data_IF_922264876376
#
_entry.id   IF_922264876376
#
_cell.length_a   1.000
_cell.length_b   1.000
_cell.length_c   1.000
_cell.angle_alpha   90.00
_cell.angle_beta   90.00
_cell.angle_gamma   90.00
#
_symmetry.space_group_name_H-M   'P 1'
#
loop_
_entity.id
_entity.type
_entity.pdbx_description
1 polymer ?
#
# COMPACT_ATOMS: atom_id res chain seq x y z
N UNK A 1 -14.60 -14.93 8.30
CA UNK A 1 -13.28 -15.16 8.87
C UNK A 1 -13.09 -13.44 8.94
N UNK A 2 -12.38 -12.87 9.64
CA UNK A 2 -11.87 -11.02 9.34
C UNK A 2 -10.91 -11.34 8.84
N UNK A 3 -10.55 -9.95 7.92
CA UNK A 3 -9.63 -9.86 7.12
C UNK A 3 -8.67 -9.04 7.99
N UNK A 4 -7.71 -10.08 7.57
CA UNK A 4 -6.33 -8.92 8.90
C UNK A 4 -5.71 -8.21 8.03
N UNK A 5 -5.24 -7.51 8.17
CA UNK A 5 -4.93 -6.39 7.54
C UNK A 5 -3.37 -5.87 7.83
N UNK A 6 -2.47 -5.50 7.45
CA UNK A 6 -1.01 -5.01 7.71
C UNK A 6 -1.32 -3.64 6.98
N UNK A 7 -0.87 -2.59 7.70
CA UNK A 7 -0.32 -1.66 7.49
C UNK A 7 0.97 -0.50 6.86
N UNK A 8 1.38 -0.47 5.77
CA UNK A 8 2.86 -0.41 5.53
C UNK A 8 2.89 1.24 5.36
N UNK A 9 4.14 1.74 5.96
CA UNK A 9 3.71 3.40 6.09
C UNK A 9 5.30 4.12 6.83
N UNK A 10 5.53 5.29 5.87
CA UNK A 10 6.60 6.01 6.73
C UNK A 10 6.22 6.57 7.58
N UNK A 11 5.93 6.24 9.07
CA UNK A 11 5.63 7.34 10.34
C UNK A 11 5.70 8.62 10.44
N UNK A 12 6.73 9.34 10.56
CA UNK A 12 7.09 10.66 10.34
C UNK A 12 6.92 11.21 9.14
N UNK A 13 6.30 11.07 8.28
CA UNK A 13 6.49 12.15 7.20
C UNK A 13 5.22 13.09 7.19
N UNK A 14 5.68 14.22 7.29
CA UNK A 14 4.71 15.49 7.16
C UNK A 14 4.37 16.04 5.71
N UNK A 15 4.62 14.89 4.55
CA UNK A 15 4.09 15.63 3.59
C UNK A 15 3.20 15.47 2.94
N UNK A 16 1.64 15.89 3.79
CA UNK A 16 0.82 15.44 3.60
C UNK A 16 -0.36 16.51 3.76
N UNK A 17 -1.71 16.57 3.34
CA UNK A 17 -2.50 17.80 3.67
C UNK A 17 -2.95 16.94 5.41
N UNK A 18 -3.36 18.29 5.78
CA UNK A 18 -3.60 18.28 8.22
C UNK A 18 -5.12 17.81 7.75
N UNK A 19 -5.53 16.60 8.59
CA UNK A 19 -6.31 15.93 8.58
C UNK A 19 -7.14 16.52 10.24
N UNK A 20 -6.25 16.86 10.65
CA UNK A 20 -6.02 16.80 12.52
C UNK A 20 -6.68 18.56 12.80
N UNK A 21 -7.07 19.57 11.90
CA UNK A 21 -7.12 20.73 12.17
C UNK A 21 -5.96 21.30 13.14
N UNK A 22 -6.88 22.18 13.72
CA UNK A 22 -6.63 23.32 14.87
C UNK A 22 -6.06 22.23 15.76
N UNK A 23 -6.42 21.17 16.15
CA UNK A 23 -6.32 20.43 17.32
C UNK A 23 -4.97 20.43 17.55
N UNK A 24 -3.75 20.55 16.33
CA UNK A 24 -2.79 20.35 16.46
C UNK A 24 -2.07 21.99 16.90
N UNK A 25 -2.34 22.36 17.87
CA UNK A 25 -1.67 23.64 18.11
C UNK A 25 -0.17 23.86 18.48
N UNK A 26 0.86 23.44 17.05
CA UNK A 26 2.05 23.32 16.38
C UNK A 26 2.54 21.93 16.66
N UNK A 27 1.42 21.15 15.88
CA UNK A 27 1.89 19.86 15.61
C UNK A 27 1.22 19.75 14.04
N UNK A 28 3.00 19.04 13.62
CA UNK A 28 2.90 18.29 12.37
C UNK A 28 2.04 17.49 12.29
N UNK A 29 1.08 17.36 11.06
CA UNK A 29 0.05 16.59 10.74
C UNK A 29 1.25 14.90 9.99
N UNK A 30 1.13 14.15 10.05
CA UNK A 30 1.85 13.08 9.36
C UNK A 30 0.94 11.72 8.71
N UNK A 31 1.96 11.29 7.66
CA UNK A 31 1.41 10.21 7.85
C UNK A 31 0.73 8.86 9.00
N UNK A 32 1.00 8.94 10.27
CA UNK A 32 0.46 7.86 11.26
C UNK A 32 -1.29 8.88 11.57
N UNK A 33 -1.50 9.64 11.58
CA UNK A 33 -2.45 10.64 11.46
C UNK A 33 -3.63 9.71 10.87
N UNK A 34 -3.42 9.44 9.33
CA UNK A 34 -4.13 9.47 8.45
C UNK A 34 -4.19 7.37 9.40
N UNK A 35 -3.31 6.71 9.92
CA UNK A 35 -3.45 5.32 10.12
C UNK A 35 -4.42 5.73 11.12
N UNK A 36 -4.27 6.75 12.14
CA UNK A 36 -5.42 6.39 13.06
C UNK A 36 -6.32 6.59 12.59
N UNK A 37 -6.46 7.44 11.59
CA UNK A 37 -8.46 7.51 11.28
C UNK A 37 -8.39 6.04 9.86
N UNK A 38 -7.31 5.23 9.72
CA UNK A 38 -7.90 4.28 8.70
C UNK A 38 -7.99 3.53 10.21
N UNK A 39 -7.41 3.84 11.25
CA UNK A 39 -7.59 2.18 12.25
C UNK A 39 -8.83 3.07 12.78
N UNK A 40 -9.45 3.82 12.87
CA UNK A 40 -11.04 3.68 13.72
C UNK A 40 -11.99 3.61 12.71
N UNK A 41 -11.30 3.80 11.16
CA UNK A 41 -12.36 3.24 10.06
C UNK A 41 -12.64 1.79 10.60
N UNK A 42 -11.74 1.16 10.48
CA UNK A 42 -11.70 -0.55 10.11
C UNK A 42 -12.18 -0.81 11.75
N UNK A 43 -11.78 -0.52 12.55
CA UNK A 43 -12.98 -1.41 14.15
C UNK A 43 -13.88 -0.56 13.85
N UNK A 44 -14.43 0.14 13.32
CA UNK A 44 -15.96 0.27 13.06
C UNK A 44 -16.68 -1.11 12.07
N UNK A 45 -15.84 -1.86 11.82
CA UNK A 45 -15.83 -2.85 10.85
C UNK A 45 -15.77 -4.50 11.96
N UNK A 46 -16.82 -5.42 12.01
CA UNK A 46 -16.50 -6.31 12.82
C UNK A 46 -15.41 -7.32 11.86
N UNK A 47 -15.57 -7.30 10.57
CA UNK A 47 -14.78 -8.03 10.06
C UNK A 47 -13.57 -8.25 9.49
N UNK A 48 -12.87 -6.21 10.17
CA UNK A 48 -11.35 -6.22 10.04
C UNK A 48 -10.67 -6.38 10.83
N UNK A 49 -9.62 -7.19 10.55
CA UNK A 49 -8.51 -7.79 12.14
C UNK A 49 -7.45 -6.35 11.48
N UNK A 50 -6.82 -5.79 11.89
CA UNK A 50 -5.70 -4.46 12.38
C UNK A 50 -4.62 -5.08 13.17
N UNK A 51 -3.55 -5.02 12.18
CA UNK A 51 -2.76 -5.96 12.95
C UNK A 51 -1.09 -4.91 12.33
N UNK A 52 -1.36 -3.65 12.06
CA UNK A 52 -0.58 -2.70 12.74
C UNK A 52 0.28 -2.19 13.49
N UNK A 53 1.39 -1.40 13.89
CA UNK A 53 1.41 -0.90 15.11
C UNK A 53 0.27 -0.01 16.07
N UNK A 54 -0.46 -0.83 17.30
CA UNK A 54 -1.50 -0.05 17.90
C UNK A 54 -0.06 1.23 18.59
N UNK A 55 -1.49 2.27 18.65
CA UNK A 55 -0.47 3.53 19.44
C UNK A 55 -0.58 3.29 20.82
N UNK A 56 1.03 3.15 21.24
CA UNK A 56 1.27 2.77 22.33
C UNK A 56 2.76 1.55 22.46
N UNK A 57 2.38 0.87 21.10
CA UNK A 57 3.92 -0.20 20.91
C UNK A 57 5.52 1.10 20.52
N UNK A 58 5.81 1.76 21.62
CA UNK A 58 6.96 1.83 21.57
C UNK A 58 8.14 0.99 20.97
N UNK A 59 8.48 1.33 19.26
CA UNK A 59 9.53 -0.15 18.83
C UNK A 59 10.61 1.02 19.04
N UNK A 60 10.68 2.00 19.07
CA UNK A 60 12.15 2.49 18.66
C UNK A 60 13.04 2.39 19.94
N UNK A 61 12.71 1.50 21.19
CA UNK A 61 14.17 1.21 21.53
C UNK A 61 14.48 -0.13 21.54
N UNK A 62 13.74 -0.81 20.62
CA UNK A 62 14.46 -2.26 19.91
C UNK A 62 15.61 -1.85 18.96
N UNK A 63 16.28 -3.09 18.91
CA UNK A 63 16.98 -3.27 17.73
C UNK A 63 16.53 -3.41 16.16
N UNK A 64 16.98 -2.51 15.18
CA UNK A 64 16.34 -3.21 13.95
C UNK A 64 16.16 -4.78 13.49
N UNK A 65 16.88 -5.80 13.89
CA UNK A 65 15.97 -6.92 13.60
C UNK A 65 14.94 -7.11 14.81
N UNK A 66 15.52 -7.13 16.00
CA UNK A 66 14.24 -7.07 16.58
C UNK A 66 12.64 -6.89 16.19
N UNK A 67 12.77 -5.39 15.76
CA UNK A 67 11.58 -4.69 14.86
C UNK A 67 11.18 -5.58 13.65
N UNK A 68 12.28 -5.92 12.82
CA UNK A 68 11.81 -6.59 11.93
C UNK A 68 11.31 -8.69 11.88
N UNK A 69 11.75 -8.87 13.03
CA UNK A 69 11.29 -10.11 13.26
C UNK A 69 9.75 -10.05 14.11
N UNK A 70 9.16 -8.61 14.73
CA UNK A 70 8.01 -8.13 14.79
C UNK A 70 7.37 -8.03 13.74
N UNK A 71 7.34 -7.29 12.74
CA UNK A 71 6.97 -7.17 11.69
C UNK A 71 6.45 -7.96 10.59
N UNK A 72 7.74 -9.54 10.24
CA UNK A 72 7.60 -10.53 9.75
C UNK A 72 6.38 -11.03 10.88
N UNK A 73 6.34 -11.41 11.62
CA UNK A 73 4.76 -12.19 12.15
C UNK A 73 3.81 -11.46 12.14
N UNK A 74 3.68 -10.08 12.14
CA UNK A 74 2.42 -9.35 11.73
C UNK A 74 2.21 -9.44 10.12
N UNK A 75 2.56 -9.58 9.44
CA UNK A 75 2.55 -9.51 8.02
C UNK A 75 2.70 -11.14 7.52
N UNK A 76 2.65 -12.22 8.73
CA UNK A 76 2.41 -13.50 7.73
C UNK A 76 1.16 -14.28 8.54
N UNK A 77 0.91 -13.12 9.39
CA UNK A 77 -0.72 -13.36 10.00
C UNK A 77 -1.46 -12.83 9.14
N UNK A 78 -0.87 -11.53 8.39
CA UNK A 78 -2.12 -10.77 7.87
C UNK A 78 -2.56 -11.71 6.11
N UNK A 79 -3.51 -10.95 5.60
CA UNK A 79 -4.02 -10.94 4.06
C UNK A 79 -4.14 -10.46 3.42
N UNK A 80 -3.90 -8.78 3.41
CA UNK A 80 -4.25 -7.78 2.84
C UNK A 80 -2.98 -6.84 3.52
N UNK A 81 -2.41 -6.17 2.63
CA UNK A 81 -1.01 -5.43 2.79
C UNK A 81 -1.50 -3.87 2.35
N UNK A 82 -2.21 -2.86 3.25
CA UNK A 82 -2.17 -1.85 2.69
C UNK A 82 -0.59 -0.68 2.77
N UNK A 83 0.07 -0.09 1.74
CA UNK A 83 0.66 0.59 1.55
C UNK A 83 0.16 1.94 1.30
N UNK A 84 0.28 3.13 3.02
CA UNK A 84 -0.57 4.52 3.15
C UNK A 84 0.77 5.41 2.23
N UNK A 85 0.50 5.79 0.77
CA UNK A 85 1.47 6.26 -0.30
C UNK A 85 1.33 7.70 -0.35
N UNK A 86 2.46 8.32 0.97
CA UNK A 86 2.69 9.48 0.71
C UNK A 86 3.60 10.37 0.24
N UNK A 87 4.21 11.35 -0.43
CA UNK A 87 4.65 12.37 -1.20
C UNK A 87 6.21 11.86 -0.73
N UNK A 88 6.68 11.89 0.27
CA UNK A 88 7.80 12.11 0.88
C UNK A 88 8.19 10.61 1.78
N UNK A 89 7.46 9.42 1.18
CA UNK A 89 7.31 7.91 1.66
C UNK A 89 9.10 7.53 1.11
N UNK A 90 9.56 8.00 0.01
CA UNK A 90 10.53 7.40 -0.46
C UNK A 90 11.73 8.51 0.00
N UNK A 91 13.12 7.70 0.68
CA UNK A 91 14.72 8.26 0.71
C UNK A 91 15.32 8.34 -0.45
N UNK A 92 15.42 9.40 -1.06
CA UNK A 92 16.16 9.00 -2.39
C UNK A 92 17.82 8.84 -2.28
N UNK A 93 18.12 9.30 -1.03
CA UNK A 93 19.54 8.81 -1.17
C UNK A 93 19.82 7.85 -0.34
N UNK A 94 19.03 6.59 0.13
CA UNK A 94 19.02 5.71 0.76
C UNK A 94 18.59 4.40 -0.20
N UNK A 95 19.40 3.50 -0.10
CA UNK A 95 19.02 2.32 -0.98
C UNK A 95 17.34 1.28 -0.89
N UNK A 96 16.95 1.23 -1.37
CA UNK A 96 15.25 0.29 -1.22
C UNK A 96 15.51 -0.78 -0.29
N UNK A 97 16.41 -1.52 -0.63
CA UNK A 97 16.85 -2.48 0.91
C UNK A 97 16.90 -1.98 1.94
N UNK A 98 17.49 -0.75 2.30
CA UNK A 98 17.50 -0.01 3.82
C UNK A 98 16.55 0.60 4.02
N UNK A 99 15.08 0.13 3.73
CA UNK A 99 14.22 1.06 3.42
C UNK A 99 12.81 -0.09 3.92
N UNK A 100 12.16 0.51 5.14
CA UNK A 100 11.08 -0.67 5.55
C UNK A 100 10.03 -1.30 4.34
N UNK A 101 9.41 0.11 4.03
CA UNK A 101 8.12 -0.22 3.01
C UNK A 101 8.73 -1.75 1.96
N UNK A 102 9.37 -1.36 1.22
CA UNK A 102 9.85 -1.85 0.24
C UNK A 102 10.22 -3.44 0.80
N UNK A 103 10.56 -3.65 1.90
CA UNK A 103 11.05 -5.45 2.33
C UNK A 103 9.50 -6.06 2.49
N UNK A 104 8.81 -5.00 3.89
CA UNK A 104 7.26 -5.04 3.89
C UNK A 104 6.57 -5.89 2.98
N UNK A 105 6.16 -4.97 1.66
CA UNK A 105 5.72 -5.75 0.58
C UNK A 105 6.60 -6.47 -0.07
N UNK A 106 7.88 -6.77 -0.03
CA UNK A 106 8.25 -7.79 -0.69
C UNK A 106 8.27 -9.33 0.15
N UNK A 107 7.72 -9.23 1.37
CA UNK A 107 7.58 -10.40 2.76
C UNK A 107 6.02 -10.43 2.69
N UNK A 108 5.13 -9.24 2.63
CA UNK A 108 3.98 -9.56 1.90
C UNK A 108 3.24 -10.79 0.99
N UNK A 109 4.48 -10.51 -0.50
CA UNK A 109 3.72 -10.91 -1.40
C UNK A 109 4.47 -12.37 -1.63
N UNK A 110 5.79 -12.71 -0.69
CA UNK A 110 6.10 -13.96 -0.49
C UNK A 110 5.00 -15.13 0.53
N UNK A 111 5.23 -16.49 -0.48
CA UNK A 111 4.97 -17.39 0.13
C UNK A 111 6.12 -18.40 0.94
N UNK A 112 5.56 -18.08 2.51
CA UNK A 112 7.05 -18.70 3.15
C UNK A 112 6.25 -19.40 4.15
N UNK A 113 6.98 -20.41 4.60
CA UNK A 113 6.99 -21.81 5.22
C UNK A 113 7.06 -21.40 6.70
N UNK A 114 6.22 -21.62 7.46
CA UNK A 114 6.89 -21.43 9.10
C UNK A 114 6.18 -22.76 10.27
N UNK A 115 7.09 -23.33 10.85
CA UNK A 115 6.21 -24.14 11.70
C UNK A 115 5.38 -23.44 12.91
N UNK A 116 4.14 -24.05 12.77
CA UNK A 116 3.33 -23.33 13.85
C UNK A 116 3.37 -24.48 15.31
N UNK A 117 2.82 -23.56 16.35
CA UNK A 117 2.75 -24.10 17.67
C UNK A 117 2.42 -25.64 17.91
N UNK A 118 1.81 -26.31 16.89
CA UNK A 118 1.56 -27.88 16.69
C UNK A 118 2.59 -28.47 15.94
N UNK A 119 3.62 -27.72 15.55
CA UNK A 119 4.54 -28.62 15.02
C UNK A 119 4.18 -28.56 13.31
N UNK A 120 3.05 -28.27 13.08
CA UNK A 120 3.05 -28.29 11.16
C UNK A 120 3.41 -27.58 10.55
N UNK A 121 3.97 -27.39 8.85
CA UNK A 121 4.21 -26.37 8.17
C UNK A 121 3.09 -25.65 7.85
N UNK A 122 2.84 -25.13 7.90
CA UNK A 122 2.11 -23.98 7.12
C UNK A 122 2.65 -22.24 6.27
N UNK A 123 2.13 -22.66 5.31
CA UNK A 123 2.47 -21.64 3.75
C UNK A 123 1.83 -20.59 4.15
N UNK A 124 2.27 -19.19 4.27
CA UNK A 124 1.68 -17.96 3.91
C UNK A 124 1.52 -17.86 2.27
N UNK A 125 -0.32 -17.51 2.00
CA UNK A 125 -0.41 -16.80 1.02
C UNK A 125 0.14 -15.31 0.11
N UNK A 126 0.42 -15.19 -0.70
CA UNK A 126 0.65 -13.98 -1.24
C UNK A 126 -0.61 -13.32 -0.71
N UNK A 127 -0.43 -11.67 -0.17
CA UNK A 127 -1.25 -11.14 0.36
C UNK A 127 -1.77 -10.28 -0.90
N UNK A 128 -3.49 -10.02 -1.04
CA UNK A 128 -3.51 -8.75 -1.78
C UNK A 128 -3.14 -7.56 -1.04
N UNK A 129 -2.89 -6.71 -2.08
CA UNK A 129 -2.02 -5.15 -1.88
C UNK A 129 -2.84 -3.98 -2.42
N UNK A 130 -3.26 -3.24 -1.61
CA UNK A 130 -3.24 -1.64 -1.91
C UNK A 130 -2.39 -0.71 -1.61
N UNK A 131 -2.49 0.28 -2.22
CA UNK A 131 -1.53 1.57 -2.33
C UNK A 131 -2.48 2.41 -1.85
N UNK A 132 -3.02 2.98 -1.34
CA UNK A 132 -3.71 4.51 -0.80
C UNK A 132 -3.04 5.30 -1.01
N UNK A 133 -3.32 6.07 -1.96
CA UNK A 133 -2.33 7.00 -2.00
C UNK A 133 -3.03 8.86 -1.30
N UNK A 134 -2.40 8.91 -0.41
CA UNK A 134 -2.72 10.23 0.26
C UNK A 134 -2.61 11.19 -0.11
N UNK A 135 -3.14 12.46 -0.01
CA UNK A 135 -2.92 13.97 -0.46
C UNK A 135 -1.72 14.80 0.11
N UNK A 136 -0.83 15.28 -0.82
CA UNK A 136 0.32 16.12 -0.25
C UNK A 136 -0.84 17.42 0.56
N UNK A 137 0.42 17.97 0.84
CA UNK A 137 0.61 19.19 1.87
C UNK A 137 -0.80 20.18 1.19
N UNK A 138 -0.94 20.61 0.06
CA UNK A 138 -1.95 21.09 -0.20
C UNK A 138 -3.54 20.72 -0.67
N UNK A 139 -3.17 19.13 -0.70
CA UNK A 139 -4.91 18.54 -0.82
C UNK A 139 -4.63 17.67 -2.13
N UNK A 140 -3.48 17.78 -3.13
CA UNK A 140 -3.28 17.29 -4.42
C UNK A 140 -2.60 15.66 -4.34
N UNK A 141 -3.31 15.31 -4.94
CA UNK A 141 -2.95 13.80 -5.41
C UNK A 141 -1.25 13.96 -6.61
N UNK A 142 -1.68 14.57 -7.40
CA UNK A 142 -0.93 15.08 -8.71
C UNK A 142 0.56 14.97 -8.44
N UNK A 143 1.35 14.33 -7.81
CA UNK A 143 2.52 14.09 -7.05
C UNK A 143 2.66 12.42 -7.48
N UNK A 144 1.64 11.72 -7.84
CA UNK A 144 1.55 10.80 -8.00
C UNK A 144 0.04 10.19 -9.12
N UNK A 145 -0.68 10.68 -8.64
CA UNK A 145 -1.96 10.28 -10.18
C UNK A 145 -2.86 11.78 -10.39
N UNK A 146 -3.42 11.99 -11.81
CA UNK A 146 -4.00 12.91 -12.28
C UNK A 146 -5.02 12.53 -13.29
N UNK A 147 -5.95 13.15 -13.72
CA UNK A 147 -6.26 12.95 -14.88
C UNK A 147 -5.54 14.00 -15.92
N UNK A 148 -5.69 12.78 -16.70
CA UNK A 148 -4.65 13.13 -18.32
C UNK A 148 -5.82 12.74 -19.46
N UNK A 149 -5.52 13.76 -20.80
CA UNK A 149 -6.24 13.86 -21.95
C UNK A 149 -5.23 12.90 -22.58
N UNK A 150 -6.08 11.66 -22.88
CA UNK A 150 -5.42 10.19 -23.54
C UNK A 150 -6.22 10.12 -24.62
N UNK A 151 -5.72 10.30 -25.49
CA UNK A 151 -6.38 10.04 -26.71
C UNK A 151 -7.70 11.23 -27.46
N UNK A 152 -8.39 10.19 -27.25
CA UNK A 152 -10.27 11.33 -27.50
C UNK A 152 -10.70 11.79 -25.99
N UNK A 153 -10.52 10.62 -25.04
CA UNK A 153 -10.96 10.60 -23.82
C UNK A 153 -10.12 11.47 -22.70
N UNK A 154 -10.60 11.05 -21.34
CA UNK A 154 -9.91 11.54 -20.11
C UNK A 154 -9.46 10.18 -19.83
N UNK A 155 -7.95 9.88 -19.00
CA UNK A 155 -7.63 9.05 -18.51
C UNK A 155 -6.73 9.25 -17.42
N UNK A 156 -6.96 8.52 -16.20
CA UNK A 156 -5.89 8.80 -15.05
C UNK A 156 -4.36 7.93 -14.93
N UNK A 157 -3.85 8.31 -15.11
CA UNK A 157 -2.28 8.70 -14.90
C UNK A 157 -2.00 8.04 -14.29
N UNK A 158 -1.35 7.44 -14.08
CA UNK A 158 -0.10 6.71 -12.67
C UNK A 158 1.51 6.90 -13.01
N UNK A 159 2.33 8.20 -12.17
CA UNK A 159 3.31 8.28 -12.16
C UNK A 159 4.72 7.12 -11.12
N UNK A 160 4.13 5.80 -12.15
CA UNK A 160 4.91 4.55 -11.33
C UNK A 160 6.25 4.67 -11.81
N UNK A 161 6.79 5.40 -12.62
CA UNK A 161 8.47 5.04 -13.16
C UNK A 161 8.79 6.50 -12.27
N UNK A 162 8.23 7.41 -10.82
CA UNK A 162 9.10 8.34 -10.66
C UNK A 162 9.49 7.96 -9.58
N UNK A 163 10.41 8.64 -9.32
CA UNK A 163 11.96 8.36 -8.02
C UNK A 163 11.37 8.45 -6.68
N UNK A 164 9.87 9.08 -6.89
CA UNK A 164 9.37 8.86 -5.35
C UNK A 164 8.59 7.53 -4.85
N UNK A 165 8.41 6.71 -5.75
CA UNK A 165 7.56 5.08 -5.34
C UNK A 165 8.78 4.08 -5.32
N UNK A 166 8.32 3.09 -5.18
CA UNK A 166 9.47 1.75 -4.71
C UNK A 166 9.23 1.16 -5.92
N UNK A 167 10.62 0.51 -5.98
CA UNK A 167 10.71 -0.04 -7.22
C UNK A 167 9.78 -1.37 -7.10
N UNK A 168 9.59 -2.30 -6.33
CA UNK A 168 8.61 -3.24 -6.14
C UNK A 168 7.32 -2.88 -6.31
N UNK A 169 6.64 -1.81 -5.90
CA UNK A 169 5.71 -1.22 -6.20
C UNK A 169 5.09 -0.94 -8.07
N UNK A 170 6.13 0.12 -8.45
CA UNK A 170 6.21 0.20 -9.87
C UNK A 170 6.30 -0.97 -10.29
N UNK A 171 6.52 -1.96 -10.11
CA UNK A 171 6.80 -3.78 -10.83
C UNK A 171 5.34 -4.07 -10.62
N UNK A 172 4.64 -3.81 -9.77
CA UNK A 172 3.39 -4.10 -9.76
C UNK A 172 2.17 -3.78 -10.02
N UNK A 173 2.50 -2.00 -10.83
CA UNK A 173 1.70 -1.91 -11.67
C UNK A 173 1.71 -2.28 -12.90
N UNK A 174 0.51 -2.27 -13.65
CA UNK A 174 0.45 -2.41 -15.30
C UNK A 174 1.23 -3.59 -15.48
N UNK A 175 1.11 -4.73 -14.45
CA UNK A 175 2.17 -5.63 -14.56
C UNK A 175 0.94 -7.07 -15.02
N UNK A 176 -0.47 -6.94 -15.48
CA UNK A 176 -1.56 -8.02 -15.82
C UNK A 176 -0.31 -8.46 -17.42
N UNK A 177 0.06 -10.09 -17.37
CA UNK A 177 0.45 -10.96 -18.26
C UNK A 177 -0.32 -10.41 -19.73
N UNK A 178 -1.93 -10.03 -19.80
CA UNK A 178 -2.16 -9.97 -21.12
C UNK A 178 -3.57 -8.76 -20.62
N UNK A 179 -3.08 -7.61 -20.42
CA UNK A 179 -4.08 -6.22 -20.38
C UNK A 179 -4.90 -5.79 -21.16
N UNK A 180 -5.72 -5.69 -21.10
CA UNK A 180 -7.07 -5.03 -22.53
C UNK A 180 -6.06 -3.68 -22.68
N UNK A 181 -6.02 -3.18 -23.64
CA UNK A 181 -5.27 -1.74 -23.86
C UNK A 181 -5.14 -1.22 -25.24
N UNK A 182 -5.26 -0.12 -25.16
CA UNK A 182 -5.74 0.38 -26.51
C UNK A 182 -4.39 1.44 -26.70
N UNK A 183 -4.07 1.44 -28.43
CA UNK A 183 -2.50 2.18 -28.76
C UNK A 183 -3.11 3.47 -28.80
N UNK A 184 -2.69 4.56 -28.47
CA UNK A 184 -2.82 6.33 -28.63
C UNK A 184 -2.15 6.65 -28.97
N UNK A 185 -1.79 7.60 -29.62
CA UNK A 185 -0.99 8.70 -30.76
C UNK A 185 0.34 8.48 -29.90
N UNK A 186 1.63 8.90 -30.37
CA UNK A 186 3.14 8.86 -29.76
C UNK A 186 3.44 7.17 -29.54
N UNK A 187 3.06 6.20 -29.10
CA UNK A 187 3.18 4.86 -28.81
C UNK A 187 2.57 4.76 -27.07
N UNK A 188 1.59 5.79 -26.88
CA UNK A 188 1.23 5.41 -25.73
C UNK A 188 -0.03 4.73 -25.29
N UNK A 189 -0.17 4.23 -24.75
CA UNK A 189 -1.39 2.74 -24.24
C UNK A 189 -2.13 3.34 -22.99
N UNK A 190 -3.23 3.27 -23.30
CA UNK A 190 -4.37 3.19 -22.64
C UNK A 190 -4.86 1.69 -21.62
N UNK A 191 -4.63 1.44 -20.61
CA UNK A 191 -5.06 0.19 -20.04
C UNK A 191 -6.67 0.11 -19.47
N UNK A 192 -7.26 -0.58 -19.65
CA UNK A 192 -8.76 -1.23 -19.21
C UNK A 192 -9.00 -1.58 -18.11
N UNK A 193 -9.54 -1.98 -17.38
CA UNK A 193 -10.01 -2.37 -16.23
C UNK A 193 -8.82 -3.17 -15.32
N UNK A 194 -8.88 -4.18 -14.68
CA UNK A 194 -7.79 -4.31 -13.25
C UNK A 194 -6.15 -5.24 -14.21
N UNK A 195 -5.44 -3.60 -14.79
CA UNK A 195 -4.41 -4.12 -15.18
C UNK A 195 -3.26 -4.17 -13.72
N UNK A 196 -3.23 -3.84 -12.86
CA UNK A 196 -2.48 -4.13 -11.83
C UNK A 196 -2.55 -4.51 -10.44
N UNK A 197 -1.58 -5.31 -9.94
CA UNK A 197 -1.56 -6.13 -8.35
C UNK A 197 -2.12 -5.25 -8.09
N UNK A 198 -1.44 -4.24 -7.56
CA UNK A 198 -1.55 -3.28 -6.78
C UNK A 198 -2.45 -2.29 -6.78
N UNK A 199 -3.29 -2.46 -6.16
CA UNK A 199 -4.78 -1.92 -6.96
C UNK A 199 -4.29 -0.28 -5.79
N UNK A 200 -4.19 0.53 -6.87
CA UNK A 200 -4.01 2.28 -6.29
C UNK A 200 -5.82 3.08 -5.93
N UNK A 201 -5.59 3.78 -4.46
CA UNK A 201 -6.81 4.73 -4.59
C UNK A 201 -6.56 5.69 -4.17
N UNK A 202 -7.24 6.90 -4.27
CA UNK A 202 -7.18 8.20 -3.31
C UNK A 202 -7.60 8.13 -2.16
N UNK A 203 -6.55 8.39 -1.00
CA UNK A 203 -7.12 8.34 0.46
C UNK A 203 -9.13 8.95 0.30
N UNK A 204 -9.52 9.71 -0.12
CA UNK A 204 -10.78 10.05 0.04
C UNK A 204 -11.85 9.11 -0.64
N UNK A 205 -11.62 8.72 -1.99
CA UNK A 205 -12.08 8.11 -2.35
C UNK A 205 -12.20 6.37 -1.43
N UNK A 206 -10.94 6.08 -1.12
CA UNK A 206 -10.79 4.29 -0.07
C UNK A 206 -11.36 4.91 1.20
N UNK A 207 -11.75 5.96 1.71
CA UNK A 207 -12.43 6.14 3.20
C UNK A 207 -13.63 6.04 3.14
N UNK A 208 -14.21 6.61 1.79
CA UNK A 208 -16.14 7.00 1.20
C UNK A 208 -16.42 5.68 1.60
N UNK A 209 -15.57 4.44 0.95
CA UNK A 209 -16.73 3.11 0.81
C UNK A 209 -14.93 1.96 0.71
N UNK A 210 -14.14 1.63 2.52
CA UNK A 210 -13.36 0.77 1.96
C UNK A 210 -13.55 -0.50 1.76
N UNK A 211 -14.71 -0.78 1.85
CA UNK A 211 -14.79 -2.45 1.64
C UNK A 211 -14.66 -3.11 0.32
N UNK A 212 -15.62 -1.54 -0.54
CA UNK A 212 -15.38 -2.17 -2.26
C UNK A 212 -14.04 -1.97 -2.43
N UNK A 213 -12.96 -1.39 -1.53
CA UNK A 213 -11.52 -1.40 -2.29
C UNK A 213 -10.93 -2.42 -1.36
N UNK A 214 -11.24 -2.74 -0.07
CA UNK A 214 -11.05 -4.21 0.01
C UNK A 214 -11.26 -5.26 -0.88
N UNK A 215 -12.28 -5.54 -0.86
CA UNK A 215 -13.23 -6.63 -1.87
C UNK A 215 -12.52 -6.87 -3.53
N UNK A 216 -12.21 -5.82 -3.58
CA UNK A 216 -11.65 -6.08 -4.56
C UNK A 216 -9.80 -5.82 -4.93
N UNK A 217 -9.20 -5.40 -4.33
CA UNK A 217 -7.85 -6.26 -3.73
C UNK A 217 -7.91 -7.52 -3.50
N UNK A 218 -9.12 -8.34 -3.11
CA UNK A 218 -9.06 -10.22 -2.72
C UNK A 218 -9.50 -10.54 -4.25
N UNK A 219 -10.33 -9.77 -5.09
CA UNK A 219 -11.07 -10.57 -6.38
C UNK A 219 -9.62 -10.21 -7.25
N UNK A 220 -8.32 -9.23 -7.06
CA UNK A 220 -7.60 -9.12 -7.83
C UNK A 220 -6.21 -10.31 -7.42
N UNK A 221 -6.44 -10.84 -5.60
CA UNK A 221 -5.61 -11.53 -5.10
C UNK A 221 -6.18 -12.82 -6.42
N UNK A 222 -7.52 -12.93 -5.91
CA UNK A 222 -7.74 -14.44 -6.04
C UNK A 222 -7.53 -14.60 -7.79
N UNK A 223 -7.40 -14.03 -8.91
CA UNK A 223 -6.61 -14.01 -9.90
C UNK A 223 -5.24 -13.81 -10.10
N UNK A 224 -4.27 -14.08 -9.21
CA UNK A 224 -3.64 -13.27 -9.31
C UNK A 224 -2.26 -14.28 -9.92
N UNK A 225 -2.51 -15.44 -10.49
CA UNK A 225 -2.18 -15.87 -12.25
C UNK A 225 -1.92 -15.33 -13.24
N UNK A 226 -3.25 -14.04 -13.29
CA UNK A 226 -2.80 -13.11 -14.24
C UNK A 226 -1.95 -12.38 -14.35
N UNK A 227 -1.11 -12.04 -13.54
CA UNK A 227 -0.05 -10.95 -13.13
C UNK A 227 1.32 -11.69 -12.85
N UNK A 228 2.06 -10.70 -13.63
CA UNK A 228 3.62 -10.83 -12.66
C UNK A 228 4.31 -10.21 -11.75
N UNK A 229 3.96 -10.95 -10.83
CA UNK A 229 3.98 -9.97 -9.27
C UNK A 229 5.51 -10.26 -9.01
N UNK A 230 5.72 -8.97 -8.62
CA UNK A 230 6.88 -8.63 -8.30
C UNK A 230 7.29 -8.90 -6.64
N UNK A 231 7.81 -9.90 -6.50
CA UNK A 231 8.36 -10.00 -5.26
C UNK A 231 9.75 -9.87 -4.08
N UNK A 232 10.17 -9.21 -4.99
CA UNK A 232 11.60 -9.22 -4.46
C UNK A 232 11.79 -7.41 -5.00
N UNK A 233 13.05 -6.76 -3.95
CA UNK A 233 13.25 -5.46 -3.83
C UNK A 233 14.28 -5.49 -5.28
#
# INVERSE_FOLDING_TARGET
MGNKIFVSYKYGDNNVENIIGTKGKGGLCTVRDYVDELEKTLKNKTEHIYKGESDGEDLSQLSDDTIWEKLKNRIYDSTLTIVMLSKGMREKYKAEKHQWIPQEISYSLKEISRIDSSGNSVTSKTNALIAVIIPDIYGNYDYFTYQKDCCNQKCIHYNNDSDRIFTIMSKNMFNQKSPDKEQCDNNNYIYHGECNYMLCVKWNDFVDNVDKYIDRAYSIQDNQDEYDIAKTI
#
